data_IF_289109713357
#
_entry.id   IF_289109713357
#
_cell.length_a   1.000
_cell.length_b   1.000
_cell.length_c   1.000
_cell.angle_alpha   90.00
_cell.angle_beta   90.00
_cell.angle_gamma   90.00
#
_symmetry.space_group_name_H-M   'P 1'
#
loop_
_entity.id
_entity.type
_entity.pdbx_description
1 polymer ?
#
# COMPACT_ATOMS: atom_id res chain seq x y z
N UNK A 1 -16.10 -7.78 15.97
CA UNK A 1 -16.07 -6.09 16.19
C UNK A 1 -15.04 -5.35 16.80
N UNK A 2 -13.66 -5.10 16.12
CA UNK A 2 -12.44 -4.70 17.10
C UNK A 2 -11.94 -3.59 16.18
N UNK A 3 -12.37 -3.70 14.63
CA UNK A 3 -11.78 -2.49 13.63
C UNK A 3 -12.86 -1.28 14.04
N UNK A 4 -13.95 -1.02 14.90
CA UNK A 4 -14.80 0.00 14.60
C UNK A 4 -14.38 1.15 15.32
N UNK A 5 -13.81 0.87 16.64
CA UNK A 5 -13.24 1.54 17.83
C UNK A 5 -11.91 2.69 17.41
N UNK A 6 -11.07 2.57 16.13
CA UNK A 6 -9.63 2.61 15.45
C UNK A 6 -9.97 4.25 15.09
N UNK A 7 -11.27 4.17 14.05
CA UNK A 7 -11.07 5.13 13.24
C UNK A 7 -11.88 6.23 13.89
N UNK A 8 -12.79 6.78 14.88
CA UNK A 8 -12.88 7.92 15.50
C UNK A 8 -12.18 8.77 16.51
N UNK A 9 -10.71 8.11 16.56
CA UNK A 9 -9.54 9.18 17.09
C UNK A 9 -9.50 10.16 16.24
N UNK A 10 -9.98 11.03 15.97
CA UNK A 10 -9.46 12.38 15.39
C UNK A 10 -8.21 12.96 15.53
N UNK A 11 -6.91 12.59 14.64
CA UNK A 11 -5.87 12.92 14.87
C UNK A 11 -5.79 13.87 15.33
N UNK A 12 -4.46 14.23 16.26
CA UNK A 12 -4.58 15.72 16.94
C UNK A 12 -4.26 16.86 16.10
N UNK A 13 -4.55 17.65 16.09
CA UNK A 13 -3.98 19.11 14.86
C UNK A 13 -3.27 19.82 15.28
N UNK A 14 -1.49 18.90 15.40
CA UNK A 14 -0.35 19.49 15.32
C UNK A 14 -0.62 20.02 14.36
N UNK A 15 -0.97 20.65 13.12
CA UNK A 15 -0.82 21.96 12.50
C UNK A 15 -1.12 23.18 13.64
N UNK A 16 -2.76 23.11 14.04
CA UNK A 16 -2.76 24.09 14.89
C UNK A 16 -2.27 24.70 16.22
N UNK A 17 -1.23 23.50 16.77
CA UNK A 17 -0.77 23.65 17.96
C UNK A 17 0.84 24.41 17.38
N UNK A 18 1.39 24.26 16.20
CA UNK A 18 2.52 24.68 15.75
C UNK A 18 2.17 26.42 15.25
N UNK A 19 1.16 26.47 14.76
CA UNK A 19 0.84 27.94 14.47
C UNK A 19 0.69 28.54 15.95
N UNK A 20 0.17 28.37 16.96
CA UNK A 20 -0.04 28.67 18.24
C UNK A 20 1.59 28.42 18.87
N UNK A 21 2.10 27.54 18.63
CA UNK A 21 3.83 28.22 19.23
C UNK A 21 4.56 29.54 17.98
N UNK A 22 4.38 29.59 17.06
CA UNK A 22 4.37 30.81 16.31
C UNK A 22 3.99 32.35 17.28
N UNK A 23 2.65 31.89 17.20
CA UNK A 23 2.10 33.18 17.90
C UNK A 23 2.72 33.48 19.44
N UNK A 24 2.84 32.71 20.14
CA UNK A 24 4.06 32.36 21.34
C UNK A 24 5.23 32.70 21.36
N UNK A 25 5.87 32.76 20.24
CA UNK A 25 7.05 33.23 19.13
C UNK A 25 6.85 34.42 19.13
N UNK A 26 5.77 35.28 18.83
CA UNK A 26 6.10 36.66 18.02
C UNK A 26 5.64 37.23 19.51
N UNK A 27 5.61 36.73 20.64
CA UNK A 27 5.21 37.34 21.97
C UNK A 27 6.46 37.45 22.67
N UNK A 28 7.70 36.90 22.95
CA UNK A 28 8.75 36.87 23.53
C UNK A 28 9.43 37.87 23.09
N UNK A 29 9.64 38.73 24.90
CA UNK A 29 10.80 39.71 24.06
C UNK A 29 11.67 39.75 23.03
N UNK A 30 12.54 40.89 22.25
CA UNK A 30 13.61 40.94 21.14
C UNK A 30 14.24 40.88 21.99
N UNK A 31 14.65 41.31 23.16
CA UNK A 31 15.89 41.15 24.05
C UNK A 31 15.99 39.88 25.04
N UNK A 32 15.36 39.08 24.60
CA UNK A 32 15.86 37.30 25.18
C UNK A 32 15.89 36.55 23.87
N UNK A 33 17.05 37.10 23.18
CA UNK A 33 17.53 36.25 21.54
C UNK A 33 17.21 35.03 22.05
N UNK A 34 18.21 34.68 23.61
CA UNK A 34 18.51 32.76 23.59
C UNK A 34 17.29 32.08 23.54
N UNK A 35 16.38 32.68 24.37
CA UNK A 35 15.29 32.28 24.36
C UNK A 35 14.33 31.46 23.43
N UNK A 36 14.38 33.21 22.64
CA UNK A 36 13.75 32.26 21.14
C UNK A 36 14.53 31.65 20.40
N UNK A 37 15.78 32.15 20.28
CA UNK A 37 16.70 30.91 19.17
C UNK A 37 16.14 29.05 20.21
N UNK A 38 15.77 29.10 21.22
CA UNK A 38 15.60 27.64 21.80
C UNK A 38 14.50 27.69 21.64
N UNK A 39 13.43 28.32 21.89
CA UNK A 39 11.85 28.13 21.37
C UNK A 39 11.90 27.94 20.02
N UNK A 40 12.47 28.56 19.20
CA UNK A 40 12.47 28.04 17.55
C UNK A 40 12.79 26.93 17.12
N UNK A 41 14.15 26.54 17.81
CA UNK A 41 14.84 25.03 17.39
C UNK A 41 13.81 24.05 17.65
N UNK A 42 12.19 24.25 18.82
CA UNK A 42 12.07 23.40 19.31
C UNK A 42 11.06 23.37 18.46
N UNK A 43 10.18 24.86 17.72
CA UNK A 43 8.89 24.00 16.74
C UNK A 43 9.82 23.71 15.76
N UNK A 44 11.11 23.86 15.23
CA UNK A 44 11.52 22.89 13.80
C UNK A 44 11.24 22.03 14.21
N UNK A 45 12.12 21.34 15.38
CA UNK A 45 11.86 20.15 15.75
C UNK A 45 10.94 19.29 15.34
N UNK A 46 9.56 19.84 15.60
CA UNK A 46 8.11 19.45 15.89
C UNK A 46 7.46 19.35 14.39
N UNK A 47 8.01 20.25 13.42
CA UNK A 47 8.01 20.51 12.01
C UNK A 47 8.39 19.52 10.84
N UNK A 48 9.66 19.20 11.47
CA UNK A 48 10.66 17.75 10.97
C UNK A 48 9.73 16.75 11.50
N UNK A 49 9.33 16.37 12.80
CA UNK A 49 8.75 14.87 12.92
C UNK A 49 7.06 14.89 12.22
N UNK A 50 6.75 16.25 11.85
CA UNK A 50 5.17 16.50 11.07
C UNK A 50 5.49 16.03 9.65
N UNK A 51 6.99 16.13 9.02
CA UNK A 51 7.20 15.78 7.88
C UNK A 51 7.48 14.48 7.90
N UNK A 52 8.34 13.80 8.68
CA UNK A 52 8.45 12.13 8.39
C UNK A 52 7.33 11.37 8.94
N UNK A 53 6.37 11.99 9.48
CA UNK A 53 5.07 10.83 9.82
C UNK A 53 4.29 10.99 8.58
N UNK A 54 4.21 12.48 7.75
CA UNK A 54 3.61 12.59 5.97
C UNK A 54 4.25 11.94 5.36
N UNK A 55 5.79 11.48 5.57
CA UNK A 55 6.26 10.51 3.92
C UNK A 55 6.17 9.49 4.80
N UNK A 56 6.38 8.57 5.86
CA UNK A 56 6.12 7.21 6.43
C UNK A 56 4.94 6.89 6.11
N UNK A 57 3.74 7.93 6.28
CA UNK A 57 2.43 7.74 5.82
C UNK A 57 2.14 7.80 4.60
N UNK A 58 3.03 7.93 3.48
CA UNK A 58 2.97 7.67 2.06
C UNK A 58 3.57 6.78 1.74
N UNK A 59 4.62 7.01 2.43
CA UNK A 59 5.41 5.26 1.98
C UNK A 59 4.71 3.99 2.77
N UNK A 60 3.39 3.81 3.62
CA UNK A 60 2.72 3.02 4.51
C UNK A 60 1.57 2.66 2.97
N UNK A 61 0.95 4.36 2.62
CA UNK A 61 0.10 4.44 1.39
C UNK A 61 0.52 3.80 0.43
N UNK A 62 1.56 4.01 -0.32
CA UNK A 62 2.41 3.07 -1.26
C UNK A 62 2.78 1.49 -1.41
N UNK A 63 3.49 1.12 -0.34
CA UNK A 63 3.57 -0.17 -0.06
C UNK A 63 1.61 -1.14 0.30
N UNK A 64 0.90 -0.04 0.74
CA UNK A 64 -0.95 -0.56 0.60
C UNK A 64 -1.14 -0.91 -0.69
N UNK A 65 -0.43 0.43 -1.66
CA UNK A 65 -1.47 0.54 -2.92
C UNK A 65 -0.56 -0.94 -3.78
N UNK A 66 1.19 -0.74 -3.61
CA UNK A 66 1.55 -1.82 -4.19
C UNK A 66 0.60 -3.47 -3.69
N UNK A 67 0.75 -3.75 -2.48
CA UNK A 67 0.00 -5.41 -2.03
C UNK A 67 -1.26 -5.03 -2.60
N UNK A 68 -2.15 -4.06 -2.95
CA UNK A 68 -3.34 -4.07 -3.32
C UNK A 68 -3.32 -4.95 -4.62
N UNK A 69 -2.44 -4.89 -5.36
CA UNK A 69 -2.16 -5.09 -7.13
C UNK A 69 -2.34 -6.58 -7.12
N UNK A 70 -1.98 -7.21 -6.31
CA UNK A 70 -1.47 -8.94 -6.72
C UNK A 70 -2.36 -9.62 -6.04
N UNK A 71 -2.43 -9.91 -4.91
CA UNK A 71 -3.45 -10.72 -4.07
C UNK A 71 -4.17 -11.10 -4.56
N UNK A 72 -5.29 -10.80 -4.84
CA UNK A 72 -6.59 -11.42 -5.60
C UNK A 72 -5.93 -12.13 -7.05
N UNK A 73 -5.20 -12.20 -7.59
CA UNK A 73 -5.12 -13.01 -8.56
C UNK A 73 -4.41 -14.38 -8.08
N UNK A 74 -3.27 -13.93 -6.88
CA UNK A 74 -2.42 -15.47 -6.20
C UNK A 74 -3.64 -15.93 -6.16
N UNK A 75 -4.76 -15.65 -5.39
CA UNK A 75 -5.85 -16.34 -4.74
C UNK A 75 -6.71 -16.80 -5.87
N UNK A 76 -6.90 -16.59 -6.74
CA UNK A 76 -7.79 -16.73 -7.64
C UNK A 76 -6.55 -18.32 -8.79
N UNK A 77 -5.36 -17.70 -8.78
CA UNK A 77 -4.94 -18.79 -9.38
C UNK A 77 -4.64 -20.08 -8.12
N UNK A 78 -4.52 -20.11 -6.75
CA UNK A 78 -4.48 -20.99 -5.72
C UNK A 78 -5.49 -21.65 -5.95
N UNK A 79 -6.99 -21.16 -6.01
CA UNK A 79 -8.27 -22.00 -6.05
C UNK A 79 -8.30 -22.75 -7.63
N UNK A 80 -7.61 -22.52 -8.43
CA UNK A 80 -7.76 -23.06 -9.45
C UNK A 80 -6.98 -24.19 -9.80
N UNK A 81 -5.76 -24.32 -9.33
CA UNK A 81 -5.20 -25.30 -8.49
C UNK A 81 -5.25 -26.30 -8.02
N UNK A 82 -6.23 -25.30 -6.66
CA UNK A 82 -6.98 -26.61 -5.68
C UNK A 82 -7.85 -27.61 -6.39
N UNK A 83 -9.38 -26.10 -7.12
CA UNK A 83 -10.11 -27.17 -7.50
C UNK A 83 -9.62 -28.08 -8.81
N UNK A 84 -8.60 -28.08 -9.61
CA UNK A 84 -7.83 -29.04 -10.38
C UNK A 84 -7.39 -30.07 -9.89
N UNK A 85 -6.61 -30.10 -8.57
CA UNK A 85 -6.16 -31.26 -7.62
C UNK A 85 -7.76 -32.15 -7.29
N UNK A 86 -8.58 -31.16 -6.43
CA UNK A 86 -10.22 -31.93 -5.81
C UNK A 86 -10.75 -32.57 -6.85
N UNK A 87 -11.14 -31.94 -8.16
CA UNK A 87 -11.39 -32.32 -9.31
C UNK A 87 -10.85 -33.63 -9.94
N UNK A 88 -9.68 -34.06 -9.98
CA UNK A 88 -8.89 -34.94 -10.61
C UNK A 88 -9.19 -36.16 -9.86
N UNK A 89 -9.50 -35.89 -8.87
CA UNK A 89 -9.67 -36.86 -7.42
C UNK A 89 -10.71 -37.62 -7.57
N UNK A 90 -12.52 -36.32 -8.30
CA UNK A 90 -13.69 -37.19 -8.38
C UNK A 90 -13.84 -38.25 -9.46
N UNK A 91 -14.43 -39.40 -9.35
CA UNK A 91 -14.85 -40.43 -9.95
C UNK A 91 -14.93 -40.14 -11.66
N UNK A 92 -14.74 -40.38 -12.24
CA UNK A 92 -15.06 -40.31 -14.04
C UNK A 92 -15.97 -41.10 -14.68
N UNK A 93 -16.58 -41.47 -14.11
CA UNK A 93 -17.96 -42.29 -14.66
C UNK A 93 -19.22 -41.47 -15.11
N UNK A 94 -19.38 -40.50 -15.19
CA UNK A 94 -20.30 -39.67 -14.92
C UNK A 94 -20.30 -38.79 -16.88
N UNK A 95 -21.05 -38.65 -17.83
CA UNK A 95 -21.14 -39.04 -18.97
C UNK A 95 -20.76 -37.10 -19.40
N UNK A 96 -21.60 -36.78 -18.31
CA UNK A 96 -20.81 -34.50 -18.50
C UNK A 96 -19.09 -34.29 -17.96
N UNK A 97 -18.53 -35.62 -17.82
CA UNK A 97 -17.09 -35.41 -17.30
C UNK A 97 -16.65 -34.64 -18.34
N UNK A 98 -16.39 -34.64 -19.80
CA UNK A 98 -15.68 -34.01 -20.65
C UNK A 98 -16.25 -33.18 -21.38
N UNK A 99 -17.53 -32.65 -21.17
CA UNK A 99 -18.03 -30.94 -21.11
C UNK A 99 -17.52 -30.08 -20.11
N UNK A 100 -17.35 -30.85 -18.72
CA UNK A 100 -17.15 -29.84 -17.53
C UNK A 100 -15.57 -30.14 -17.66
N UNK A 101 -14.47 -30.72 -18.34
CA UNK A 101 -13.41 -30.84 -18.87
C UNK A 101 -12.95 -29.98 -19.39
N UNK A 102 -13.91 -29.30 -20.61
CA UNK A 102 -13.32 -28.54 -21.62
C UNK A 102 -13.80 -26.97 -20.70
N UNK A 103 -14.68 -27.03 -20.17
CA UNK A 103 -14.97 -25.55 -19.29
C UNK A 103 -13.54 -25.57 -18.27
N UNK A 104 -13.59 -26.46 -17.88
CA UNK A 104 -12.20 -25.90 -17.07
C UNK A 104 -11.03 -25.70 -17.27
N UNK A 105 -10.56 -26.16 -18.43
CA UNK A 105 -9.23 -25.85 -19.40
C UNK A 105 -9.55 -24.36 -19.62
N UNK A 106 -11.16 -23.78 -19.99
CA UNK A 106 -11.33 -22.51 -20.36
C UNK A 106 -10.87 -21.37 -19.18
N UNK A 107 -11.52 -22.24 -18.11
CA UNK A 107 -11.88 -21.19 -16.63
C UNK A 107 -10.50 -21.00 -16.54
N UNK A 108 -9.48 -21.76 -16.40
CA UNK A 108 -8.12 -21.98 -15.93
C UNK A 108 -7.03 -21.27 -16.83
N UNK A 109 -7.31 -21.02 -18.32
CA UNK A 109 -6.81 -20.18 -19.21
C UNK A 109 -7.43 -18.83 -18.82
N UNK A 110 -8.49 -18.90 -18.64
CA UNK A 110 -8.81 -17.10 -18.47
C UNK A 110 -8.20 -16.89 -17.01
N UNK A 111 -7.96 -17.58 -16.09
CA UNK A 111 -7.36 -17.54 -14.76
C UNK A 111 -6.26 -17.11 -15.17
N UNK A 112 -5.29 -17.43 -16.42
CA UNK A 112 -3.87 -17.60 -16.15
C UNK A 112 -3.57 -16.32 -16.95
N UNK A 113 -4.46 -15.88 -18.26
CA UNK A 113 -4.31 -14.64 -19.06
C UNK A 113 -5.01 -13.66 -17.88
N UNK A 114 -5.50 -12.96 -17.16
CA UNK A 114 -5.90 -12.23 -16.64
C UNK A 114 -4.61 -12.00 -15.17
N UNK A 115 -4.45 -13.32 -14.58
CA UNK A 115 -2.80 -13.06 -13.85
C UNK A 115 -1.78 -12.91 -14.34
N UNK A 116 -1.60 -13.23 -15.43
CA UNK A 116 -0.82 -12.65 -16.35
C UNK A 116 -0.15 -11.21 -16.84
N UNK A 117 -1.63 -10.86 -17.22
CA UNK A 117 -1.50 -9.22 -17.26
C UNK A 117 -1.45 -8.09 -15.75
N UNK A 118 -1.47 -8.90 -14.90
CA UNK A 118 -1.13 -8.28 -13.50
C UNK A 118 0.40 -8.99 -13.51
N UNK A 119 0.75 -9.75 -13.81
CA UNK A 119 2.22 -10.14 -13.35
C UNK A 119 3.40 -8.95 -14.79
N UNK A 120 2.74 -9.04 -16.09
CA UNK A 120 3.40 -8.27 -17.35
C UNK A 120 3.78 -6.56 -17.20
N UNK A 121 2.37 -6.47 -16.09
CA UNK A 121 2.56 -4.95 -15.88
C UNK A 121 3.76 -4.60 -14.60
N UNK A 122 3.78 -5.59 -13.67
CA UNK A 122 4.82 -5.60 -12.67
C UNK A 122 6.24 -5.57 -12.99
N UNK A 123 6.33 -6.33 -14.39
CA UNK A 123 7.51 -6.79 -15.01
C UNK A 123 7.70 -5.85 -15.72
N UNK A 124 6.77 -5.06 -16.64
CA UNK A 124 7.31 -3.70 -17.38
C UNK A 124 7.25 -2.66 -16.12
N UNK A 125 6.71 -2.33 -15.28
CA UNK A 125 7.58 -1.62 -14.26
C UNK A 125 9.20 -1.79 -13.66
N UNK A 126 8.89 -2.79 -13.23
CA UNK A 126 10.65 -3.11 -12.81
C UNK A 126 11.74 -3.34 -14.25
N UNK A 127 11.18 -3.39 -15.22
CA UNK A 127 12.46 -3.33 -16.76
C UNK A 127 12.80 -2.11 -16.97
N UNK A 128 11.53 -0.90 -16.64
CA UNK A 128 11.66 0.37 -17.41
C UNK A 128 12.33 1.53 -15.97
N UNK A 129 12.49 0.49 -14.97
CA UNK A 129 13.66 1.13 -13.85
C UNK A 129 14.93 1.36 -14.06
N UNK A 130 15.75 0.35 -14.99
CA UNK A 130 16.62 -0.23 -15.47
C UNK A 130 17.41 0.85 -16.38
N UNK A 131 16.72 1.61 -16.94
CA UNK A 131 16.81 2.18 -18.00
C UNK A 131 17.50 3.23 -17.78
N UNK A 132 17.13 3.93 -16.64
CA UNK A 132 17.72 5.09 -16.31
C UNK A 132 19.08 5.06 -15.03
N UNK A 133 20.08 4.28 -15.58
CA UNK A 133 21.37 4.76 -15.40
C UNK A 133 21.72 6.08 -16.28
N UNK A 134 22.42 6.50 -14.60
CA UNK A 134 23.37 7.78 -14.77
C UNK A 134 24.09 7.63 -16.09
N UNK A 135 24.15 8.36 -17.37
CA UNK A 135 25.35 8.63 -17.72
C UNK A 135 26.40 9.32 -17.21
N UNK A 136 27.26 8.78 -16.75
CA UNK A 136 28.49 9.62 -16.55
C UNK A 136 28.82 10.48 -16.99
#
# INVERSE_FOLDING_TARGET
MLGAAAGNLKPPDVRGLIAKDFDLLAKIPPEQTERRARFQASIDRRIDELIDAGDRTREIREAAMSYRGNWRDILVFVCALLFTFIWWNVSHSRPNWTLTFVVMIIVSVAAAIYAGRGIARAINTYLHRNDEKPRA
#
